data_IF_699992375873
#
_entry.id   IF_699992375873
#
_cell.length_a   1.000
_cell.length_b   1.000
_cell.length_c   1.000
_cell.angle_alpha   90.00
_cell.angle_beta   90.00
_cell.angle_gamma   90.00
#
_symmetry.space_group_name_H-M   'P 1'
#
loop_
_entity.id
_entity.type
_entity.pdbx_description
1 polymer ?
#
# COMPACT_ATOMS: atom_id res chain seq x y z
N UNK A 1 -62.96 -21.52 -33.79
CA UNK A 1 -62.58 -23.03 -33.77
C UNK A 1 -62.18 -23.44 -32.26
N UNK A 2 -62.94 -23.55 -31.35
CA UNK A 2 -63.44 -24.84 -31.70
C UNK A 2 -62.30 -26.29 -30.45
N UNK A 3 -62.18 -26.30 -29.30
CA UNK A 3 -63.47 -27.42 -28.59
C UNK A 3 -63.23 -27.82 -27.67
N UNK A 4 -63.59 -27.16 -26.27
CA UNK A 4 -64.68 -27.93 -25.83
C UNK A 4 -64.64 -29.62 -25.61
N UNK A 5 -64.30 -29.74 -24.35
CA UNK A 5 -65.04 -30.94 -23.89
C UNK A 5 -64.48 -31.28 -22.17
N UNK A 6 -65.26 -30.96 -20.91
CA UNK A 6 -66.39 -31.80 -20.42
C UNK A 6 -65.75 -32.85 -20.24
N UNK A 7 -65.98 -33.47 -18.56
CA UNK A 7 -66.64 -34.02 -17.93
C UNK A 7 -66.16 -34.73 -16.67
N UNK A 8 -66.79 -34.31 -15.83
CA UNK A 8 -67.51 -35.56 -14.80
C UNK A 8 -66.54 -35.80 -13.53
N UNK A 9 -67.23 -35.38 -12.30
CA UNK A 9 -67.50 -36.45 -11.16
C UNK A 9 -67.24 -37.81 -11.21
N UNK A 10 -66.48 -38.21 -9.91
CA UNK A 10 -67.35 -39.08 -9.31
C UNK A 10 -66.70 -39.08 -8.12
N UNK A 11 -68.00 -39.02 -6.90
CA UNK A 11 -67.58 -38.74 -5.58
C UNK A 11 -67.52 -40.40 -5.02
N UNK A 12 -66.60 -40.55 -4.11
CA UNK A 12 -66.54 -41.37 -2.94
C UNK A 12 -66.10 -41.42 -2.15
N UNK A 13 -67.00 -41.19 -0.96
CA UNK A 13 -66.92 -40.65 0.69
C UNK A 13 -65.81 -42.41 0.89
N UNK A 14 -64.63 -41.68 1.30
CA UNK A 14 -64.26 -42.85 2.81
C UNK A 14 -63.63 -42.14 3.86
N UNK A 15 -63.87 -42.66 4.86
CA UNK A 15 -63.72 -42.54 6.15
C UNK A 15 -62.28 -42.05 6.22
N UNK A 16 -61.80 -40.23 7.47
CA UNK A 16 -61.09 -40.34 7.35
C UNK A 16 -60.90 -40.70 9.16
N UNK A 17 -59.92 -41.70 9.06
CA UNK A 17 -59.44 -42.53 10.69
C UNK A 17 -58.35 -41.04 11.20
N UNK A 18 -59.21 -40.64 12.63
CA UNK A 18 -58.79 -39.62 13.59
C UNK A 18 -56.91 -39.76 13.81
N UNK A 19 -56.29 -38.93 13.86
CA UNK A 19 -55.02 -39.12 13.99
C UNK A 19 -54.76 -39.56 15.24
N UNK A 20 -53.64 -40.62 16.00
CA UNK A 20 -53.33 -40.64 16.93
C UNK A 20 -53.13 -39.35 18.07
N UNK A 21 -53.10 -39.64 19.20
CA UNK A 21 -53.44 -38.11 20.43
C UNK A 21 -52.12 -38.87 20.80
N UNK A 22 -50.76 -39.23 20.18
CA UNK A 22 -49.69 -39.24 20.85
C UNK A 22 -49.02 -37.85 21.59
N UNK A 23 -49.53 -37.87 22.27
CA UNK A 23 -48.76 -36.62 23.58
C UNK A 23 -47.31 -36.64 24.21
N UNK A 24 -46.63 -37.98 23.84
CA UNK A 24 -45.10 -38.20 23.66
C UNK A 24 -44.48 -37.12 22.75
N UNK A 25 -44.80 -37.03 21.94
CA UNK A 25 -43.91 -36.08 20.73
C UNK A 25 -43.69 -34.46 20.81
N UNK A 26 -44.38 -33.91 21.79
CA UNK A 26 -44.35 -32.34 22.21
C UNK A 26 -43.42 -32.74 22.64
N UNK A 27 -43.41 -33.50 24.45
CA UNK A 27 -42.66 -33.44 25.36
C UNK A 27 -41.08 -34.10 24.80
N UNK A 28 -40.86 -35.18 23.58
CA UNK A 28 -39.61 -35.62 23.26
C UNK A 28 -38.93 -34.37 22.30
N UNK A 29 -40.05 -33.22 21.84
CA UNK A 29 -39.03 -32.49 20.21
C UNK A 29 -38.69 -31.52 21.78
N UNK A 30 -39.26 -30.91 22.92
CA UNK A 30 -39.18 -29.85 23.71
C UNK A 30 -37.90 -30.51 24.88
N UNK A 31 -37.54 -31.44 24.85
CA UNK A 31 -36.23 -31.74 25.39
C UNK A 31 -35.26 -31.96 24.45
N UNK A 32 -35.86 -32.02 23.06
CA UNK A 32 -34.34 -32.68 21.89
C UNK A 32 -34.45 -30.63 21.86
N UNK A 33 -34.89 -29.95 21.68
CA UNK A 33 -35.09 -28.39 21.61
C UNK A 33 -33.86 -27.85 22.69
N UNK A 34 -34.43 -28.19 24.40
CA UNK A 34 -33.77 -27.74 25.18
C UNK A 34 -32.06 -28.38 25.57
N UNK A 35 -31.85 -29.62 24.46
CA UNK A 35 -30.50 -30.06 24.79
C UNK A 35 -29.47 -29.45 23.28
N UNK A 36 -30.09 -29.28 22.69
CA UNK A 36 -29.15 -28.26 21.41
C UNK A 36 -28.93 -27.06 22.04
N UNK A 37 -30.35 -26.14 22.20
CA UNK A 37 -29.77 -25.04 22.74
C UNK A 37 -28.85 -24.90 24.45
N UNK A 38 -28.65 -26.02 25.06
CA UNK A 38 -27.57 -26.11 25.83
C UNK A 38 -26.33 -26.22 25.18
N UNK A 39 -26.22 -27.41 24.21
CA UNK A 39 -24.94 -27.56 23.58
C UNK A 39 -24.78 -26.15 22.84
N UNK A 40 -25.05 -25.43 22.01
CA UNK A 40 -24.78 -24.45 21.57
C UNK A 40 -24.39 -23.71 22.43
N UNK A 41 -24.99 -23.25 23.98
CA UNK A 41 -25.16 -22.03 24.83
C UNK A 41 -23.45 -22.29 25.53
N UNK A 42 -23.10 -23.90 25.83
CA UNK A 42 -21.86 -24.63 26.37
C UNK A 42 -20.76 -24.25 25.19
N UNK A 43 -21.27 -24.79 23.84
CA UNK A 43 -19.92 -24.37 22.92
C UNK A 43 -19.81 -22.62 22.84
N UNK A 44 -20.60 -21.99 22.75
CA UNK A 44 -20.11 -20.56 22.92
C UNK A 44 -19.17 -19.86 24.36
N UNK A 45 -19.45 -20.89 25.21
CA UNK A 45 -19.12 -20.43 26.68
C UNK A 45 -17.51 -20.74 26.52
N UNK A 46 -17.03 -21.81 25.57
CA UNK A 46 -15.82 -22.65 25.84
C UNK A 46 -15.19 -21.91 24.52
N UNK A 47 -15.54 -21.22 23.43
CA UNK A 47 -15.01 -21.09 22.54
C UNK A 47 -14.80 -19.05 22.49
N UNK A 48 -15.88 -18.73 22.75
CA UNK A 48 -15.65 -17.05 23.53
C UNK A 48 -14.26 -16.69 24.36
N UNK A 49 -12.98 -16.27 23.73
CA UNK A 49 -11.83 -16.04 25.05
C UNK A 49 -12.31 -15.76 25.86
N UNK A 50 -12.00 -15.55 27.29
CA UNK A 50 -12.39 -14.64 27.86
C UNK A 50 -11.55 -12.92 27.71
N UNK A 51 -11.94 -11.96 28.66
CA UNK A 51 -11.63 -10.38 28.02
C UNK A 51 -10.51 -10.16 28.78
N UNK A 52 -9.83 -11.43 29.46
CA UNK A 52 -8.12 -11.52 29.75
C UNK A 52 -7.73 -11.72 29.09
N UNK A 53 -8.47 -12.87 27.81
CA UNK A 53 -7.07 -13.64 27.30
C UNK A 53 -7.42 -12.77 25.52
N UNK A 54 -8.02 -11.97 25.45
CA UNK A 54 -8.22 -10.93 23.84
C UNK A 54 -7.19 -9.77 24.43
N UNK A 55 -7.17 -9.49 26.28
CA UNK A 55 -6.32 -8.31 26.25
C UNK A 55 -5.11 -8.54 26.59
N UNK A 56 -4.30 -10.08 27.00
CA UNK A 56 -3.21 -10.55 26.87
C UNK A 56 -2.54 -10.60 24.94
N UNK A 57 -3.38 -11.44 23.95
CA UNK A 57 -3.12 -11.62 22.92
C UNK A 57 -3.00 -10.24 22.29
N UNK A 58 -3.69 -9.00 22.69
CA UNK A 58 -3.59 -7.29 22.41
C UNK A 58 -2.00 -7.36 22.88
N UNK A 59 -1.86 -7.06 24.01
CA UNK A 59 -1.03 -7.02 24.36
C UNK A 59 0.80 -7.66 23.84
N UNK A 60 0.44 -9.03 23.75
CA UNK A 60 1.62 -9.88 23.38
C UNK A 60 1.50 -9.20 21.41
N UNK A 61 0.29 -9.31 20.69
CA UNK A 61 0.43 -8.50 19.44
C UNK A 61 1.27 -6.84 19.36
N UNK A 62 0.81 -6.10 20.50
CA UNK A 62 1.74 -4.41 20.28
C UNK A 62 2.70 -4.36 21.11
N UNK A 63 3.71 -5.99 21.61
CA UNK A 63 4.77 -5.90 22.15
C UNK A 63 5.37 -6.62 21.10
N UNK A 64 5.05 -7.39 20.36
CA UNK A 64 5.83 -8.00 19.19
C UNK A 64 5.69 -7.01 17.91
N UNK A 65 5.39 -5.77 17.72
CA UNK A 65 5.05 -5.07 16.57
C UNK A 65 5.65 -3.77 17.14
N UNK A 66 5.91 -3.39 18.37
CA UNK A 66 7.18 -2.98 18.69
C UNK A 66 8.67 -2.95 18.43
N UNK A 67 8.50 -4.49 19.01
CA UNK A 67 10.04 -5.09 19.01
C UNK A 67 10.42 -5.36 17.42
N UNK A 68 9.65 -5.72 16.64
CA UNK A 68 9.70 -6.06 15.61
C UNK A 68 9.69 -4.27 14.64
N UNK A 69 9.54 -3.25 15.19
CA UNK A 69 10.04 -1.96 14.66
C UNK A 69 11.17 -1.69 14.93
N UNK A 70 11.44 -1.92 16.04
CA UNK A 70 12.93 -1.57 17.03
C UNK A 70 13.75 -2.00 15.93
N UNK A 71 13.10 -3.52 15.54
CA UNK A 71 14.73 -4.10 14.90
C UNK A 71 14.67 -3.48 13.17
N UNK A 72 13.55 -3.63 12.73
CA UNK A 72 13.63 -2.58 11.53
C UNK A 72 13.79 -1.25 11.23
N UNK A 73 14.09 -0.71 12.62
CA UNK A 73 15.07 0.72 12.78
C UNK A 73 16.22 0.47 13.36
N UNK A 74 16.23 -0.46 13.81
CA UNK A 74 18.00 -0.91 14.03
C UNK A 74 18.40 -1.20 12.82
N UNK A 75 18.11 -2.27 11.94
CA UNK A 75 18.85 -2.43 10.84
C UNK A 75 18.73 -1.32 9.66
N UNK A 76 17.91 -0.30 10.13
CA UNK A 76 17.73 0.68 8.58
C UNK A 76 18.75 1.65 9.14
N UNK A 77 19.26 2.08 10.69
CA UNK A 77 20.20 2.76 10.76
C UNK A 77 21.42 1.74 10.57
N UNK A 78 21.31 1.00 10.40
CA UNK A 78 23.32 -0.32 10.43
C UNK A 78 22.98 -0.25 8.87
N UNK A 79 22.26 -0.11 8.13
CA UNK A 79 22.12 0.21 6.56
C UNK A 79 21.89 1.88 6.34
N UNK A 80 21.74 3.05 7.28
CA UNK A 80 22.12 4.06 6.91
C UNK A 80 23.71 4.81 7.16
N UNK A 81 24.33 3.36 7.85
CA UNK A 81 25.76 4.62 8.32
C UNK A 81 26.79 3.61 7.51
N UNK A 82 26.42 2.57 6.52
CA UNK A 82 27.14 2.43 5.13
C UNK A 82 26.51 3.03 4.26
N UNK A 83 25.85 4.15 4.39
CA UNK A 83 25.41 5.03 2.84
C UNK A 83 26.23 5.92 2.72
N UNK A 84 26.42 6.45 1.55
CA UNK A 84 27.35 7.76 1.65
C UNK A 84 27.01 8.44 0.37
N UNK A 85 27.12 9.70 0.50
CA UNK A 85 26.34 11.00 -0.32
C UNK A 85 27.78 10.97 -1.68
N UNK A 86 27.04 11.00 -2.63
CA UNK A 86 27.49 11.53 -4.19
C UNK A 86 27.26 12.80 -4.65
N UNK A 87 27.91 13.28 -5.17
CA UNK A 87 27.64 14.79 -5.95
C UNK A 87 27.64 14.92 -6.97
N UNK A 88 26.89 14.58 -7.68
CA UNK A 88 26.04 14.80 -8.98
C UNK A 88 26.39 16.96 -9.45
N UNK A 89 25.85 17.58 -8.85
CA UNK A 89 26.68 18.55 -9.53
C UNK A 89 25.98 19.71 -9.26
N UNK A 90 25.95 21.02 -9.52
CA UNK A 90 25.24 21.78 -9.85
C UNK A 90 24.65 22.20 -10.97
N UNK A 91 23.40 22.36 -11.06
CA UNK A 91 22.22 23.03 -12.08
C UNK A 91 21.70 24.50 -12.24
N UNK A 92 21.68 24.77 -13.06
CA UNK A 92 20.93 26.31 -13.49
C UNK A 92 20.24 26.20 -14.97
N UNK A 93 18.68 26.32 -14.98
CA UNK A 93 18.08 26.37 -16.09
C UNK A 93 16.88 27.32 -15.90
N UNK A 94 16.96 28.12 -17.06
CA UNK A 94 16.11 29.39 -17.17
C UNK A 94 14.89 28.45 -18.01
N UNK A 95 13.49 29.13 -17.81
CA UNK A 95 12.39 28.40 -18.62
C UNK A 95 11.28 29.57 -17.65
N UNK A 96 10.30 29.09 -19.12
CA UNK A 96 9.24 30.07 -19.05
C UNK A 96 8.29 29.23 -19.27
N UNK A 97 7.05 28.83 -18.19
CA UNK A 97 6.10 28.02 -18.47
C UNK A 97 4.66 28.43 -19.32
N UNK A 98 4.37 27.12 -19.97
CA UNK A 98 3.51 27.52 -20.88
C UNK A 98 2.38 28.34 -19.99
N UNK A 99 1.94 29.54 -20.86
CA UNK A 99 0.92 30.36 -20.65
C UNK A 99 1.14 31.39 -19.61
N UNK A 100 2.46 31.82 -19.35
CA UNK A 100 2.85 33.04 -18.81
C UNK A 100 4.09 33.40 -20.01
N UNK A 101 3.63 34.88 -19.51
CA UNK A 101 5.26 35.75 -20.62
C UNK A 101 6.30 35.85 -19.67
N UNK A 102 6.52 35.02 -18.09
CA UNK A 102 7.28 35.10 -17.12
C UNK A 102 8.31 34.12 -17.03
N UNK A 103 9.64 34.48 -17.01
CA UNK A 103 10.76 33.97 -16.91
C UNK A 103 11.44 33.44 -15.48
N UNK A 104 11.62 32.31 -15.82
CA UNK A 104 11.72 31.66 -14.01
C UNK A 104 13.24 30.82 -14.14
N UNK A 105 14.07 31.38 -13.17
CA UNK A 105 15.31 30.84 -13.05
C UNK A 105 15.25 29.81 -12.31
N UNK A 106 15.84 28.42 -11.98
CA UNK A 106 16.29 27.33 -11.09
C UNK A 106 17.49 27.01 -10.80
N UNK A 107 18.31 27.22 -9.37
CA UNK A 107 19.10 26.74 -9.57
C UNK A 107 19.16 25.41 -8.50
N UNK A 108 19.63 24.67 -8.67
CA UNK A 108 19.73 23.59 -7.90
C UNK A 108 21.33 22.66 -7.76
N UNK A 109 22.10 22.54 -6.47
CA UNK A 109 22.90 21.71 -6.18
C UNK A 109 22.48 19.73 -6.00
N UNK A 110 22.71 19.19 -6.74
CA UNK A 110 22.11 18.06 -6.14
C UNK A 110 23.29 17.06 -5.72
N UNK A 111 22.88 15.88 -4.55
CA UNK A 111 23.22 14.99 -4.49
C UNK A 111 22.50 13.66 -4.27
N UNK A 112 23.60 12.93 -4.35
CA UNK A 112 22.53 10.95 -4.58
C UNK A 112 23.03 10.35 -3.48
N UNK A 113 22.43 9.50 -3.06
CA UNK A 113 22.92 8.79 -1.91
C UNK A 113 23.31 6.68 -2.65
N UNK A 114 24.36 6.66 -2.13
CA UNK A 114 24.83 4.97 -2.41
C UNK A 114 25.29 4.27 -1.52
N UNK A 115 25.20 3.11 -1.70
CA UNK A 115 25.53 2.16 -0.94
C UNK A 115 27.50 2.51 -1.07
N UNK A 116 27.70 2.52 0.30
CA UNK A 116 29.49 2.48 0.60
C UNK A 116 30.05 1.34 -0.19
N UNK A 117 29.71 0.75 -0.39
CA UNK A 117 30.27 -0.83 -1.45
C UNK A 117 30.32 -0.35 -2.88
N UNK A 118 29.36 0.38 -3.04
CA UNK A 118 28.81 0.71 -4.81
C UNK A 118 29.94 1.90 -4.84
N UNK A 119 30.57 2.82 -3.95
CA UNK A 119 30.81 4.16 -3.93
C UNK A 119 31.73 3.82 -5.95
N UNK A 120 32.82 3.15 -5.39
CA UNK A 120 33.73 2.96 -6.84
C UNK A 120 33.23 2.59 -8.12
N UNK A 121 32.27 1.78 -7.95
CA UNK A 121 31.29 1.69 -9.25
C UNK A 121 30.21 2.65 -9.65
N UNK A 122 29.76 3.38 -9.04
CA UNK A 122 29.36 4.99 -8.62
C UNK A 122 29.97 6.23 -9.25
N UNK A 123 31.11 6.27 -8.97
CA UNK A 123 32.15 7.39 -9.23
C UNK A 123 32.80 7.09 -10.91
N UNK A 124 32.60 5.40 -11.27
CA UNK A 124 33.75 4.87 -12.34
C UNK A 124 32.38 5.20 -13.74
N UNK A 125 30.99 4.67 -13.50
CA UNK A 125 29.99 5.09 -14.31
C UNK A 125 29.25 6.15 -14.37
N UNK A 126 29.62 7.30 -13.36
CA UNK A 126 29.32 8.65 -13.26
C UNK A 126 30.83 9.31 -14.28
N UNK A 127 31.30 8.59 -13.86
CA UNK A 127 32.59 9.56 -14.97
C UNK A 127 32.46 9.82 -16.46
N UNK A 128 31.84 8.14 -16.38
CA UNK A 128 32.05 8.01 -18.19
C UNK A 128 30.37 8.14 -18.65
N UNK A 129 29.50 8.56 -18.05
CA UNK A 129 28.31 8.84 -18.57
C UNK A 129 27.69 10.26 -17.86
N UNK A 130 29.10 11.03 -17.78
CA UNK A 130 28.85 12.28 -16.98
C UNK A 130 27.81 13.44 -18.07
N UNK A 131 28.30 12.90 -18.67
CA UNK A 131 27.35 13.95 -20.07
C UNK A 131 26.06 13.83 -20.47
N UNK A 132 25.87 12.46 -20.50
CA UNK A 132 24.10 12.01 -20.54
C UNK A 132 23.93 12.31 -19.17
N UNK A 133 24.14 12.44 -18.56
CA UNK A 133 23.65 12.21 -16.65
C UNK A 133 23.19 13.78 -16.80
N UNK A 134 23.86 15.07 -17.31
CA UNK A 134 23.94 15.98 -16.62
C UNK A 134 22.93 16.48 -18.29
N UNK A 135 22.90 16.36 -19.21
CA UNK A 135 21.70 16.32 -20.19
C UNK A 135 20.31 16.26 -19.81
N UNK A 136 20.10 14.79 -19.42
CA UNK A 136 19.09 14.05 -18.64
C UNK A 136 18.67 15.16 -17.74
N UNK A 137 19.12 15.02 -16.73
CA UNK A 137 18.74 16.15 -15.73
C UNK A 137 18.28 17.43 -15.92
N UNK A 138 19.12 18.27 -16.63
CA UNK A 138 18.44 19.90 -17.63
C UNK A 138 17.31 19.40 -18.24
N UNK A 139 16.81 18.08 -18.57
CA UNK A 139 15.87 18.44 -19.48
C UNK A 139 14.63 17.80 -18.76
N UNK A 140 14.98 17.07 -17.42
CA UNK A 140 13.84 16.90 -16.56
C UNK A 140 13.54 18.36 -15.85
N UNK A 141 14.49 19.09 -15.46
CA UNK A 141 14.01 20.11 -15.11
C UNK A 141 13.44 21.47 -16.02
N UNK A 142 13.87 21.43 -17.19
CA UNK A 142 13.15 22.62 -18.21
C UNK A 142 11.80 22.23 -18.59
N UNK A 143 11.22 20.62 -18.41
CA UNK A 143 10.39 20.29 -18.28
C UNK A 143 9.30 19.76 -17.53
N UNK A 144 9.44 20.51 -16.53
CA UNK A 144 8.93 20.55 -15.06
C UNK A 144 7.72 21.65 -14.83
N UNK A 145 6.26 21.25 -14.61
CA UNK A 145 5.75 22.40 -14.61
C UNK A 145 6.20 23.13 -13.43
N UNK A 146 5.68 24.81 -13.11
CA UNK A 146 6.07 25.53 -12.34
C UNK A 146 5.96 25.06 -11.03
N UNK A 147 4.45 24.77 -10.84
CA UNK A 147 4.25 23.77 -9.71
C UNK A 147 4.96 22.79 -9.06
N UNK A 148 5.64 21.75 -10.19
CA UNK A 148 6.67 20.60 -9.47
C UNK A 148 7.89 21.31 -8.72
N UNK A 149 8.13 22.65 -9.33
CA UNK A 149 9.36 23.13 -8.86
C UNK A 149 8.96 24.27 -7.43
N UNK A 150 7.72 24.14 -7.21
CA UNK A 150 7.49 24.55 -5.89
C UNK A 150 8.11 23.77 -4.70
N UNK A 151 8.71 24.10 -3.79
CA UNK A 151 9.30 23.44 -2.48
C UNK A 151 8.15 22.71 -1.98
N UNK A 152 7.20 22.54 -1.88
CA UNK A 152 6.46 21.55 -1.20
C UNK A 152 6.27 20.51 -2.43
N UNK A 153 6.77 20.63 -3.86
CA UNK A 153 6.55 19.03 -4.62
C UNK A 153 8.13 18.62 -5.23
N UNK A 154 8.94 18.98 -4.68
CA UNK A 154 10.11 18.62 -5.10
C UNK A 154 10.31 17.29 -5.08
N UNK A 155 9.62 16.59 -4.22
CA UNK A 155 9.77 15.18 -4.06
C UNK A 155 9.44 13.97 -5.53
N UNK A 156 8.74 14.80 -5.84
CA UNK A 156 8.30 14.60 -7.71
C UNK A 156 8.97 15.08 -8.49
N UNK A 157 9.97 15.93 -8.19
CA UNK A 157 11.15 15.80 -9.02
C UNK A 157 12.71 15.13 -9.13
N UNK A 158 12.57 14.79 -7.79
CA UNK A 158 13.69 13.85 -6.77
C UNK A 158 13.35 12.63 -7.89
N UNK A 159 12.03 12.09 -7.47
CA UNK A 159 11.77 10.52 -7.75
C UNK A 159 12.19 10.66 -9.39
N UNK A 160 11.68 11.51 -10.19
CA UNK A 160 12.03 11.51 -11.65
C UNK A 160 13.07 11.64 -11.94
N UNK A 161 14.37 12.86 -11.34
CA UNK A 161 15.72 11.93 -11.28
C UNK A 161 16.13 11.23 -10.97
N UNK A 162 15.69 10.43 -10.13
CA UNK A 162 16.13 9.07 -9.52
C UNK A 162 16.62 8.19 -10.38
N UNK A 163 14.72 7.91 -10.96
CA UNK A 163 14.96 6.68 -12.28
C UNK A 163 15.54 7.46 -13.10
N UNK A 164 15.68 8.53 -13.89
CA UNK A 164 16.25 8.65 -14.99
C UNK A 164 17.99 8.37 -14.64
N UNK A 165 18.38 9.05 -13.68
CA UNK A 165 19.92 8.31 -13.23
C UNK A 165 20.24 7.17 -13.05
N UNK A 166 19.19 6.09 -12.70
CA UNK A 166 19.58 5.08 -12.17
C UNK A 166 18.84 4.12 -13.53
N UNK A 167 18.32 4.70 -14.64
CA UNK A 167 17.99 4.29 -15.90
C UNK A 167 19.33 3.97 -16.84
N UNK A 168 19.79 5.04 -16.59
CA UNK A 168 21.36 5.71 -17.47
C UNK A 168 22.30 4.65 -16.86
N UNK A 169 22.67 4.32 -15.50
CA UNK A 169 23.50 4.13 -14.77
C UNK A 169 23.12 2.44 -14.72
N UNK A 170 24.22 1.10 -15.41
CA UNK A 170 23.67 -0.39 -15.62
C UNK A 170 22.92 -0.71 -14.68
N UNK A 171 23.34 -0.17 -13.20
CA UNK A 171 22.48 -1.17 -12.04
C UNK A 171 21.89 0.46 -11.43
N UNK A 172 20.96 -0.07 -10.59
CA UNK A 172 20.18 0.80 -9.77
C UNK A 172 21.21 1.64 -8.55
N UNK A 173 22.18 1.91 -9.01
CA UNK A 173 23.42 2.10 -7.68
C UNK A 173 22.91 3.57 -6.37
N UNK A 174 21.70 4.62 -7.06
CA UNK A 174 21.40 5.45 -6.78
C UNK A 174 19.93 5.43 -5.39
N UNK A 175 20.41 5.46 -4.47
CA UNK A 175 19.34 4.92 -3.06
C UNK A 175 18.02 6.21 -3.30
N UNK A 176 18.64 7.23 -3.24
CA UNK A 176 18.18 8.61 -3.03
C UNK A 176 18.66 9.54 -3.95
N UNK A 177 18.14 10.55 -3.72
CA UNK A 177 18.35 11.86 -4.48
C UNK A 177 18.18 13.40 -3.36
N UNK A 178 18.82 13.71 -3.38
CA UNK A 178 18.48 15.50 -2.63
C UNK A 178 19.01 16.19 -3.12
N UNK A 179 18.27 17.45 -2.53
CA UNK A 179 19.20 18.70 -2.88
C UNK A 179 19.86 19.62 -1.18
N UNK A 180 21.27 19.91 -1.82
CA UNK A 180 21.78 20.81 -1.15
C UNK A 180 21.57 22.41 -0.92
N UNK A 181 21.44 22.38 -1.94
CA UNK A 181 20.48 23.96 -2.37
C UNK A 181 19.80 23.94 -3.50
N UNK A 182 18.62 24.69 -2.94
CA UNK A 182 17.54 25.21 -3.81
C UNK A 182 17.06 26.60 -4.29
N UNK A 183 17.17 27.12 -5.60
CA UNK A 183 16.57 28.20 -5.51
C UNK A 183 16.01 28.29 -7.28
N UNK A 184 14.47 29.31 -6.53
CA UNK A 184 13.00 29.42 -7.49
C UNK A 184 13.09 31.06 -7.76
N UNK A 185 13.58 31.37 -9.11
CA UNK A 185 13.56 33.35 -8.90
C UNK A 185 13.00 33.34 -9.94
N UNK A 186 11.87 34.60 -10.04
CA UNK A 186 11.34 35.09 -11.16
C UNK A 186 12.16 36.07 -11.37
N UNK A 187 12.51 36.13 -12.81
CA UNK A 187 13.40 37.09 -13.58
C UNK A 187 12.57 38.32 -13.99
#
# INVERSE_FOLDING_TARGET
>A
MADETENQENETSDEVPAPPTSGGGRTLMLVFVSVVVLLETGMFFFLVPSADEVSALAEARLISSVQQKEVTNAERALDEDLVKEFNLGMYGETFSPNHTERVYRVELDLFGTCRQKNLTQMESEFSEKQGRLRHEIRMIIRNSDLSELEENNLGLLQRRILRTCNHLLEDALLLSIGFKSYELAEQ
#
